data_IF_732598579809
#
_entry.id   IF_732598579809
#
_cell.length_a   1.000
_cell.length_b   1.000
_cell.length_c   1.000
_cell.angle_alpha   90.00
_cell.angle_beta   90.00
_cell.angle_gamma   90.00
#
_symmetry.space_group_name_H-M   'P 1'
#
loop_
_entity.id
_entity.type
_entity.pdbx_description
1 polymer ?
#
# COMPACT_ATOMS: atom_id res chain seq x y z
N UNK A 1 -20.37 7.37 -6.40
CA UNK A 1 -21.13 6.00 -7.03
C UNK A 1 -20.47 4.91 -6.27
N UNK A 2 -21.36 3.93 -6.36
CA UNK A 2 -20.98 2.93 -5.62
C UNK A 2 -20.69 1.71 -6.53
N UNK A 3 -19.06 1.77 -7.26
CA UNK A 3 -18.74 1.08 -8.16
C UNK A 3 -17.71 -0.12 -7.76
N UNK A 4 -17.94 -0.69 -6.72
CA UNK A 4 -17.11 -1.21 -5.75
C UNK A 4 -16.08 -2.36 -6.72
N UNK A 5 -16.71 -2.76 -7.65
CA UNK A 5 -16.09 -4.04 -8.03
C UNK A 5 -14.79 -3.23 -9.32
N UNK A 6 -15.15 -2.28 -10.05
CA UNK A 6 -14.29 -1.17 -10.88
C UNK A 6 -13.79 -1.19 -9.35
N UNK A 7 -13.93 -0.43 -8.72
CA UNK A 7 -12.41 0.18 -7.75
C UNK A 7 -11.88 -1.07 -7.13
N UNK A 8 -11.89 -2.13 -6.92
CA UNK A 8 -11.49 -3.71 -6.50
C UNK A 8 -10.63 -3.78 -7.48
N UNK A 9 -10.70 -3.89 -8.82
CA UNK A 9 -10.16 -4.21 -9.74
C UNK A 9 -9.33 -3.47 -10.18
N UNK A 10 -9.31 -2.04 -10.31
CA UNK A 10 -8.62 -0.99 -10.28
C UNK A 10 -7.14 -0.81 -9.25
N UNK A 11 -7.89 -1.23 -8.27
CA UNK A 11 -6.69 -1.18 -7.23
C UNK A 11 -5.54 -2.47 -6.83
N UNK A 12 -6.17 -3.61 -7.74
CA UNK A 12 -5.88 -5.08 -7.51
C UNK A 12 -4.86 -4.77 -8.55
N UNK A 13 -5.02 -4.23 -9.71
CA UNK A 13 -4.33 -4.06 -10.93
C UNK A 13 -3.15 -3.43 -11.00
N UNK A 14 -3.50 -1.88 -10.35
CA UNK A 14 -2.11 -1.16 -9.52
C UNK A 14 -1.24 -2.17 -8.42
N UNK A 15 -1.60 -2.38 -7.35
CA UNK A 15 -0.68 -2.94 -6.92
C UNK A 15 0.37 -4.46 -7.48
N UNK A 16 -0.08 -5.25 -8.31
CA UNK A 16 0.28 -6.26 -9.03
C UNK A 16 1.08 -6.15 -9.84
N UNK A 17 0.39 -5.12 -11.05
CA UNK A 17 1.00 -4.86 -12.35
C UNK A 17 2.18 -3.44 -12.27
N UNK A 18 1.95 -3.06 -11.61
CA UNK A 18 2.41 -1.26 -11.36
C UNK A 18 3.43 -0.97 -10.22
N UNK A 19 2.92 -1.79 -9.44
CA UNK A 19 3.60 -1.63 -7.96
C UNK A 19 4.72 -2.78 -7.53
N UNK A 20 4.26 -4.41 -7.69
CA UNK A 20 5.22 -5.50 -7.62
C UNK A 20 5.58 -5.58 -8.58
N UNK A 21 5.09 -5.39 -9.67
CA UNK A 21 5.97 -5.91 -11.68
C UNK A 21 6.51 -5.13 -11.74
N UNK A 22 6.83 -3.23 -11.76
CA UNK A 22 7.34 -2.64 -12.01
C UNK A 22 8.05 -1.67 -11.20
N UNK A 23 7.45 -1.03 -11.00
CA UNK A 23 7.91 -0.25 -9.52
C UNK A 23 8.91 -0.53 -8.89
N UNK A 24 8.66 -2.01 -8.07
CA UNK A 24 9.63 -2.63 -7.40
C UNK A 24 11.09 -3.07 -7.91
N UNK A 25 10.72 -3.41 -9.25
CA UNK A 25 11.66 -4.19 -10.33
C UNK A 25 12.93 -3.00 -10.27
N UNK A 26 11.98 -2.05 -10.70
CA UNK A 26 12.84 -0.40 -10.92
C UNK A 26 13.89 0.31 -10.04
N UNK A 27 13.30 -0.30 -8.78
CA UNK A 27 13.81 0.21 -7.24
C UNK A 27 15.30 -0.12 -7.32
N UNK A 28 15.54 -1.86 -7.72
CA UNK A 28 16.83 -2.37 -7.34
C UNK A 28 18.11 -1.81 -7.66
N UNK A 29 17.75 -1.23 -9.07
CA UNK A 29 18.75 -0.94 -9.74
C UNK A 29 19.07 0.64 -9.54
N UNK A 30 18.69 1.01 -8.35
CA UNK A 30 18.51 2.67 -8.26
C UNK A 30 20.14 3.07 -7.33
N UNK A 31 20.74 3.62 -7.09
CA UNK A 31 21.61 4.68 -6.57
C UNK A 31 21.37 4.83 -5.38
N UNK A 32 20.55 5.53 -5.50
CA UNK A 32 19.53 6.55 -4.11
C UNK A 32 18.23 5.51 -4.14
N UNK A 33 18.90 4.46 -3.11
CA UNK A 33 18.30 3.80 -2.22
C UNK A 33 17.21 4.32 -1.24
N UNK A 34 17.90 4.85 -0.36
CA UNK A 34 16.98 5.36 0.83
C UNK A 34 15.81 6.37 0.58
N UNK A 35 16.31 7.31 -0.27
CA UNK A 35 14.74 8.15 -1.07
C UNK A 35 13.99 7.10 -2.12
N UNK A 36 14.25 6.27 -2.68
CA UNK A 36 13.48 5.22 -3.40
C UNK A 36 12.55 4.13 -2.28
N UNK A 37 13.06 3.84 -2.17
CA UNK A 37 12.30 3.11 -0.35
C UNK A 37 11.48 3.88 0.53
N UNK A 38 11.85 5.02 0.67
CA UNK A 38 10.87 5.91 1.64
C UNK A 38 9.57 6.30 0.74
N UNK A 39 9.83 6.73 -1.04
CA UNK A 39 8.60 6.67 -1.76
C UNK A 39 7.72 5.10 -1.58
N UNK A 40 8.53 4.41 -1.69
CA UNK A 40 8.20 2.80 -2.09
C UNK A 40 7.22 2.75 -1.03
N UNK A 41 7.64 3.14 0.27
CA UNK A 41 7.01 2.79 1.71
C UNK A 41 5.37 3.33 1.89
N UNK A 42 5.80 4.52 0.98
CA UNK A 42 4.38 5.63 0.76
C UNK A 42 3.46 5.27 0.66
N UNK A 43 3.62 5.15 -0.97
CA UNK A 43 2.73 3.91 -1.92
C UNK A 43 2.43 2.88 -1.74
N UNK A 44 3.15 2.07 -1.14
CA UNK A 44 2.35 0.85 -0.24
C UNK A 44 1.63 0.40 0.75
N UNK A 45 2.10 1.94 1.73
CA UNK A 45 0.89 2.01 2.92
C UNK A 45 -0.01 2.66 2.48
N UNK A 46 -0.42 3.26 1.31
CA UNK A 46 -1.66 4.28 1.17
C UNK A 46 -2.15 2.63 0.14
N UNK A 47 -1.65 2.24 -0.59
CA UNK A 47 -2.15 1.28 -1.21
C UNK A 47 -3.01 -0.30 -0.99
N UNK A 48 -2.17 0.05 0.73
CA UNK A 48 -2.79 -0.92 1.65
C UNK A 48 -4.31 -0.47 2.54
N UNK A 49 -4.10 0.65 2.48
CA UNK A 49 -5.45 1.25 2.86
C UNK A 49 -6.72 1.25 2.06
N UNK A 50 -6.64 1.45 0.74
CA UNK A 50 -7.24 1.47 -0.17
C UNK A 50 -7.84 -0.22 -0.75
N UNK A 51 -6.91 -0.99 -0.58
CA UNK A 51 -7.03 -2.29 -0.62
C UNK A 51 -8.21 -3.07 0.53
N UNK A 52 -7.93 -2.46 1.88
CA UNK A 52 -8.63 -2.94 2.99
C UNK A 52 -9.97 -3.09 3.05
N UNK A 53 -10.82 -2.40 2.51
CA UNK A 53 -12.12 -2.73 2.20
C UNK A 53 -12.82 -4.06 1.69
N UNK A 54 -11.94 -4.60 0.79
CA UNK A 54 -11.85 -5.55 -0.03
C UNK A 54 -10.87 -7.36 0.31
N UNK A 55 -10.02 -6.83 0.90
CA UNK A 55 -9.30 -7.91 1.39
C UNK A 55 -8.74 -7.37 3.22
N UNK A 56 -9.91 -7.24 4.10
CA UNK A 56 -9.89 -6.82 5.23
C UNK A 56 -8.29 -7.49 5.84
N UNK A 57 -8.79 -9.08 5.89
CA UNK A 57 -7.68 -9.28 6.81
C UNK A 57 -6.12 -9.92 6.47
N UNK A 58 -6.34 -9.88 5.09
CA UNK A 58 -4.73 -10.24 4.20
C UNK A 58 -3.92 -8.72 4.54
N UNK A 59 -5.08 -7.81 4.52
CA UNK A 59 -4.34 -6.18 4.40
C UNK A 59 -4.09 -5.52 6.24
N UNK A 60 -4.45 -6.47 6.88
CA UNK A 60 -4.31 -6.45 8.37
C UNK A 60 -3.28 -7.02 8.74
N UNK A 61 -3.56 -8.36 8.19
CA UNK A 61 -1.82 -9.36 9.10
C UNK A 61 -0.55 -8.81 8.10
N UNK A 62 -0.48 -7.94 6.96
CA UNK A 62 0.20 -7.52 6.65
C UNK A 62 0.64 -6.31 7.02
N UNK A 63 0.02 -5.41 7.42
CA UNK A 63 -0.09 -4.06 8.20
C UNK A 63 0.55 -4.21 9.75
N UNK A 64 0.09 -5.59 10.41
CA UNK A 64 1.18 -5.87 11.62
C UNK A 64 2.49 -6.24 11.53
N UNK A 65 2.70 -7.14 10.25
CA UNK A 65 4.11 -7.33 10.40
C UNK A 65 4.66 -6.30 9.93
N UNK A 66 4.35 -5.01 9.34
CA UNK A 66 4.73 -4.11 9.18
C UNK A 66 5.03 -2.57 10.22
N UNK A 67 4.84 -3.17 11.77
CA UNK A 67 4.27 -2.23 12.59
C UNK A 67 5.68 -1.44 12.94
N UNK A 68 6.64 -1.62 12.89
CA UNK A 68 7.89 -1.48 13.32
C UNK A 68 8.68 -0.06 12.66
N UNK A 69 7.89 0.20 11.26
CA UNK A 69 7.78 0.56 9.84
C UNK A 69 6.60 1.92 10.03
N UNK A 70 6.07 1.81 11.26
CA UNK A 70 5.32 3.02 11.20
C UNK A 70 5.36 3.77 12.72
N UNK A 71 4.76 4.96 12.15
CA UNK A 71 4.65 5.82 13.52
C UNK A 71 3.62 5.61 14.66
N UNK A 72 2.58 4.69 14.76
CA UNK A 72 1.60 4.44 15.45
C UNK A 72 1.36 3.01 15.52
N UNK A 73 2.87 1.82 16.28
CA UNK A 73 2.60 0.62 15.73
C UNK A 73 1.18 -0.46 16.19
N UNK A 74 0.69 0.10 17.16
CA UNK A 74 -0.61 -0.47 17.49
C UNK A 74 -1.44 -0.51 16.72
N UNK A 75 -1.70 0.69 16.05
CA UNK A 75 -2.79 1.86 15.14
C UNK A 75 -3.18 0.02 14.06
N UNK A 76 -4.31 -0.41 13.71
CA UNK A 76 -4.69 -1.21 13.40
C UNK A 76 -5.41 -0.55 11.53
N UNK A 77 -5.43 -1.22 11.11
CA UNK A 77 -5.41 -0.40 9.61
C UNK A 77 -7.18 -0.23 9.36
N UNK A 78 -7.81 -0.63 10.01
CA UNK A 78 -9.53 -0.24 9.84
C UNK A 78 -9.58 0.94 10.54
N UNK A 79 -8.98 2.02 11.42
CA UNK A 79 -8.83 2.42 11.93
C UNK A 79 -7.85 3.71 11.56
N UNK A 80 -7.50 3.29 10.28
CA UNK A 80 -6.51 4.81 9.71
C UNK A 80 -7.40 5.40 8.73
N UNK A 81 -7.06 6.86 8.80
CA UNK A 81 -7.51 8.03 7.53
C UNK A 81 -7.77 7.26 6.31
N UNK A 82 -8.42 7.40 5.71
CA UNK A 82 -8.69 7.14 4.23
C UNK A 82 -7.45 8.18 3.58
N UNK A 83 -6.84 7.45 2.30
CA UNK A 83 -5.89 8.36 1.67
C UNK A 83 -6.67 9.59 1.01
N UNK A 84 -5.49 10.29 1.20
CA UNK A 84 -6.54 12.09 0.51
C UNK A 84 -5.22 12.17 -0.61
N UNK A 85 -5.62 12.36 -1.94
CA UNK A 85 -4.71 13.16 -3.00
C UNK A 85 -3.92 14.43 -2.34
N UNK A 86 -2.62 14.54 -2.88
CA UNK A 86 -1.93 15.64 -2.29
C UNK A 86 -2.10 16.82 -2.89
#
# INVERSE_FOLDING_TARGET
KYRFADAADSIYHFMWDELASKYLENTKDRVDKEVTLSVFRYVYFNSLKLLHPFMPFVTEAIWQELKDLRKYPDQLLITSSWPTSL
#
